data_IF_711230287796
#
_entry.id   IF_711230287796
#
_cell.length_a   1.000
_cell.length_b   1.000
_cell.length_c   1.000
_cell.angle_alpha   90.00
_cell.angle_beta   90.00
_cell.angle_gamma   90.00
#
_symmetry.space_group_name_H-M   'P 1'
#
loop_
_entity.id
_entity.type
_entity.pdbx_description
1 polymer ?
#
# COMPACT_ATOMS: atom_id res chain seq x y z
N UNK A 1 -14.90 5.69 17.28
CA UNK A 1 -14.18 6.32 16.19
C UNK A 1 -14.17 5.81 15.32
N UNK A 2 -13.77 6.38 14.07
CA UNK A 2 -14.04 6.35 12.33
C UNK A 2 -13.33 5.09 12.36
N UNK A 3 -14.20 4.07 11.57
CA UNK A 3 -13.70 3.00 10.85
C UNK A 3 -14.69 2.56 9.87
N UNK A 4 -15.25 3.49 8.90
CA UNK A 4 -15.71 3.24 7.92
C UNK A 4 -15.54 3.28 6.29
N UNK A 5 -15.05 2.43 6.16
CA UNK A 5 -15.18 1.73 4.63
C UNK A 5 -14.80 0.40 4.24
N UNK A 6 -15.36 -0.95 4.73
CA UNK A 6 -15.85 -1.87 4.25
C UNK A 6 -16.47 -1.90 2.68
N UNK A 7 -15.72 -1.58 1.51
CA UNK A 7 -16.22 -1.24 0.74
C UNK A 7 -17.30 -2.44 0.26
N UNK A 8 -18.64 -2.35 0.06
CA UNK A 8 -19.57 -3.23 -0.25
C UNK A 8 -19.55 -3.99 -1.46
N UNK A 9 -18.76 -5.21 -1.81
CA UNK A 9 -18.31 -5.26 -3.17
C UNK A 9 -19.92 -5.81 -3.82
N UNK A 10 -20.51 -5.11 -4.42
CA UNK A 10 -21.44 -5.03 -5.58
C UNK A 10 -20.79 -5.97 -6.75
N UNK A 11 -20.96 -7.12 -6.69
CA UNK A 11 -20.17 -8.21 -8.05
C UNK A 11 -20.65 -7.78 -9.02
N UNK A 12 -20.08 -6.28 -10.23
CA UNK A 12 -20.68 -6.30 -11.57
C UNK A 12 -19.86 -7.08 -12.44
N UNK A 13 -20.30 -7.47 -13.16
CA UNK A 13 -19.93 -8.76 -14.11
C UNK A 13 -18.44 -7.89 -14.71
N UNK A 14 -16.90 -8.60 -14.41
CA UNK A 14 -15.70 -7.70 -14.90
C UNK A 14 -15.33 -7.73 -16.33
N UNK A 15 -15.38 -6.46 -16.57
CA UNK A 15 -15.01 -6.66 -17.98
C UNK A 15 -13.69 -6.75 -18.31
N UNK A 16 -12.84 -6.98 -19.29
CA UNK A 16 -11.43 -7.35 -19.90
C UNK A 16 -11.13 -6.16 -19.73
N UNK A 17 -11.15 -4.79 -19.48
CA UNK A 17 -10.65 -3.77 -19.27
C UNK A 17 -10.34 -3.33 -17.67
N UNK A 18 -11.15 -3.90 -17.49
CA UNK A 18 -11.25 -4.34 -15.09
C UNK A 18 -9.52 -5.39 -14.88
N UNK A 19 -10.01 -6.05 -15.77
CA UNK A 19 -8.95 -7.19 -15.37
C UNK A 19 -7.42 -6.48 -15.82
N UNK A 20 -7.11 -6.09 -16.86
CA UNK A 20 -6.03 -5.43 -17.22
C UNK A 20 -5.32 -3.89 -16.30
N UNK A 21 -6.14 -3.27 -15.61
CA UNK A 21 -6.73 -2.59 -14.66
C UNK A 21 -5.63 -2.77 -13.65
N UNK A 22 -6.55 -4.58 -13.37
CA UNK A 22 -6.09 -4.98 -11.79
C UNK A 22 -4.63 -5.20 -12.18
N UNK A 23 -4.29 -5.95 -13.22
CA UNK A 23 -2.76 -6.51 -13.29
C UNK A 23 -1.86 -5.41 -13.25
N UNK A 24 -2.30 -4.05 -13.95
CA UNK A 24 -1.20 -3.38 -13.96
C UNK A 24 -0.86 -2.90 -12.30
N UNK A 25 -1.90 -2.55 -11.66
CA UNK A 25 -2.42 -2.09 -10.12
C UNK A 25 -1.36 -3.20 -9.42
N UNK A 26 -2.07 -4.53 -9.56
CA UNK A 26 -0.87 -5.74 -8.75
C UNK A 26 0.89 -5.34 -8.96
N UNK A 27 0.93 -5.37 -10.49
CA UNK A 27 2.63 -5.22 -10.87
C UNK A 27 3.00 -3.82 -10.74
N UNK A 28 2.29 -3.12 -10.29
CA UNK A 28 2.86 -1.79 -9.30
C UNK A 28 2.95 -2.02 -8.25
N UNK A 29 2.22 -2.49 -7.23
CA UNK A 29 2.77 -2.78 -6.06
C UNK A 29 3.55 -3.39 -5.52
N UNK A 30 3.74 -4.57 -6.59
CA UNK A 30 4.71 -5.59 -6.78
C UNK A 30 6.42 -4.58 -6.53
N UNK A 31 6.42 -3.91 -7.64
CA UNK A 31 7.37 -3.18 -8.24
C UNK A 31 7.67 -1.99 -7.01
N UNK A 32 7.12 -1.32 -6.70
CA UNK A 32 7.43 0.11 -5.70
C UNK A 32 7.15 -0.59 -4.19
N UNK A 33 6.34 -1.72 -3.92
CA UNK A 33 6.32 -1.90 -2.22
C UNK A 33 7.39 -2.78 -1.94
N UNK A 34 8.91 -2.69 -1.92
CA UNK A 34 9.40 -3.47 -1.94
C UNK A 34 10.45 -3.67 -0.41
N UNK A 35 10.72 -4.65 -0.09
CA UNK A 35 11.63 -5.01 1.03
C UNK A 35 12.14 -3.91 1.93
N UNK A 36 13.52 -2.95 1.00
CA UNK A 36 14.06 -2.19 1.19
C UNK A 36 12.92 -0.79 1.73
N UNK A 37 11.95 -0.61 1.24
CA UNK A 37 10.82 0.39 0.94
C UNK A 37 9.90 -0.17 2.90
N UNK A 38 9.98 -1.46 2.91
CA UNK A 38 9.50 -1.78 4.36
C UNK A 38 10.82 -1.24 5.74
N UNK A 39 11.65 -2.03 5.37
CA UNK A 39 12.74 -1.56 6.15
C UNK A 39 12.75 0.23 6.64
N UNK A 40 12.60 0.53 5.37
CA UNK A 40 12.74 1.68 5.57
C UNK A 40 11.80 2.73 6.77
N UNK A 41 10.31 2.22 6.67
CA UNK A 41 9.30 2.63 7.25
C UNK A 41 9.57 2.19 8.54
N UNK A 42 10.11 1.01 9.05
CA UNK A 42 10.50 0.28 10.41
C UNK A 42 11.79 1.52 11.26
N UNK A 43 12.41 1.79 10.02
CA UNK A 43 13.17 2.94 10.40
C UNK A 43 12.91 4.10 10.74
N UNK A 44 11.87 4.55 10.15
CA UNK A 44 11.31 5.59 10.50
C UNK A 44 10.51 5.90 11.74
N UNK A 45 10.20 4.37 12.07
CA UNK A 45 8.94 4.61 13.51
C UNK A 45 10.01 4.44 14.78
N UNK A 46 11.19 4.14 14.36
CA UNK A 46 12.71 3.93 15.34
C UNK A 46 12.88 5.01 15.46
N UNK A 47 12.99 6.15 14.33
CA UNK A 47 13.49 7.91 14.68
C UNK A 47 13.01 8.72 15.36
N UNK A 48 11.28 7.99 15.31
CA UNK A 48 10.63 8.88 15.71
C UNK A 48 9.94 8.04 17.28
N UNK A 49 10.99 7.12 17.51
CA UNK A 49 10.22 6.51 19.02
C UNK A 49 9.00 5.84 19.14
N UNK A 50 8.57 5.34 18.02
CA UNK A 50 7.57 5.08 17.90
C UNK A 50 7.81 3.16 17.93
N UNK A 51 6.94 2.49 18.60
CA UNK A 51 7.24 0.97 19.19
C UNK A 51 6.87 0.25 18.14
N UNK A 52 7.64 -0.92 17.26
CA UNK A 52 7.31 -1.46 16.53
C UNK A 52 6.37 -2.44 16.39
N UNK A 53 4.46 -2.11 16.61
CA UNK A 53 3.91 -3.14 17.39
C UNK A 53 2.20 -2.54 16.22
N UNK A 54 1.50 -3.53 16.19
CA UNK A 54 -0.15 -3.71 15.34
C UNK A 54 -0.57 -2.49 15.74
N UNK A 55 -0.75 -1.91 17.28
CA UNK A 55 -1.42 -0.52 17.13
C UNK A 55 -0.63 0.64 16.70
N UNK A 56 0.29 0.46 16.10
CA UNK A 56 1.40 1.72 14.94
C UNK A 56 1.68 1.30 13.64
N UNK A 57 0.79 0.35 13.32
CA UNK A 57 0.88 -0.10 12.21
C UNK A 57 0.83 0.63 10.70
N UNK A 58 -0.67 1.81 11.61
CA UNK A 58 -1.75 2.31 10.39
C UNK A 58 0.28 4.19 10.47
N UNK A 59 0.55 3.81 11.31
CA UNK A 59 1.72 4.86 11.09
C UNK A 59 2.52 4.65 10.54
N UNK A 60 3.10 3.46 10.37
CA UNK A 60 3.98 2.45 9.43
C UNK A 60 3.50 2.90 7.94
N UNK A 61 1.95 2.44 7.79
CA UNK A 61 1.52 2.34 6.39
C UNK A 61 0.94 3.75 5.71
N UNK A 62 0.95 4.66 6.52
CA UNK A 62 0.99 6.05 6.02
C UNK A 62 2.23 6.87 5.78
N UNK A 63 2.81 6.35 6.31
CA UNK A 63 4.21 7.19 5.82
C UNK A 63 4.84 6.02 4.74
N UNK A 64 4.76 4.75 4.83
CA UNK A 64 4.96 4.03 3.07
C UNK A 64 4.83 4.43 2.18
N UNK A 65 3.01 4.56 2.09
CA UNK A 65 1.90 4.87 1.29
C UNK A 65 2.26 6.15 0.68
N UNK A 66 2.81 7.04 1.42
CA UNK A 66 3.20 7.92 1.28
C UNK A 66 4.32 8.78 0.24
N UNK A 67 5.49 7.61 1.24
CA UNK A 67 7.02 7.79 0.35
C UNK A 67 6.51 7.22 -1.06
N UNK A 68 6.25 5.83 -1.14
CA UNK A 68 5.94 5.27 -2.37
C UNK A 68 5.07 6.31 -3.59
N UNK A 69 4.19 6.77 -3.11
CA UNK A 69 3.38 7.48 -4.02
C UNK A 69 4.30 8.88 -4.42
N UNK A 70 5.39 9.49 -3.53
CA UNK A 70 5.90 10.90 -3.96
C UNK A 70 7.16 10.05 -4.69
N UNK A 71 7.44 9.11 -4.61
CA UNK A 71 9.27 8.35 -5.41
C UNK A 71 8.54 8.22 -6.90
N UNK A 72 7.68 7.27 -7.14
CA UNK A 72 6.68 6.70 -8.35
C UNK A 72 5.98 7.65 -8.90
N UNK A 73 5.70 8.72 -8.58
CA UNK A 73 4.55 9.99 -9.32
C UNK A 73 4.47 9.41 -10.68
N UNK A 74 5.79 9.75 -10.99
CA UNK A 74 6.00 9.73 -12.88
C UNK A 74 5.55 8.53 -13.31
N UNK A 75 5.64 7.37 -12.52
CA UNK A 75 5.98 6.33 -12.70
C UNK A 75 4.48 5.95 -13.02
N UNK A 76 3.46 6.14 -12.08
CA UNK A 76 2.15 6.46 -12.12
C UNK A 76 1.44 7.30 -12.92
N UNK A 77 1.87 8.17 -13.33
CA UNK A 77 1.20 9.09 -14.51
C UNK A 77 1.52 7.98 -15.76
N UNK A 78 2.80 7.64 -16.46
CA UNK A 78 3.04 7.22 -17.37
C UNK A 78 2.44 5.82 -17.31
N UNK A 79 2.47 5.19 -16.45
CA UNK A 79 0.79 3.85 -16.24
C UNK A 79 -0.35 4.49 -16.25
N UNK A 80 -0.71 5.82 -16.15
CA UNK A 80 -2.23 5.77 -15.79
C UNK A 80 -2.94 4.82 -14.84
N UNK A 81 -2.29 5.24 -13.90
CA UNK A 81 -2.25 4.54 -12.16
C UNK A 81 -2.97 5.34 -11.45
N UNK A 82 -4.02 5.45 -10.87
CA UNK A 82 -4.53 6.65 -9.77
C UNK A 82 -4.37 6.52 -8.62
N UNK A 83 -3.42 7.22 -7.99
CA UNK A 83 -2.97 7.06 -6.11
C UNK A 83 -3.96 6.33 -5.34
N UNK A 84 -5.38 6.42 -5.80
CA UNK A 84 -6.39 6.37 -4.52
C UNK A 84 -6.33 4.23 -4.81
N UNK A 85 -6.37 3.83 -6.29
CA UNK A 85 -6.30 2.38 -6.61
C UNK A 85 -5.08 1.45 -5.94
N UNK A 86 -4.15 2.37 -6.37
CA UNK A 86 -3.04 1.31 -5.50
C UNK A 86 -3.01 1.61 -4.08
N UNK A 87 -3.63 2.55 -3.35
CA UNK A 87 -3.09 2.63 -2.32
C UNK A 87 -3.79 1.59 -0.97
N UNK A 88 -4.65 0.77 -1.55
CA UNK A 88 -5.26 -0.23 -1.49
C UNK A 88 -4.45 -1.80 -1.39
N UNK A 89 -3.94 -1.76 -2.25
CA UNK A 89 -3.30 -2.88 -2.73
C UNK A 89 -1.74 -2.51 -2.14
N UNK A 90 -1.04 -1.78 -1.87
CA UNK A 90 0.09 -1.03 -1.00
C UNK A 90 -0.20 -1.38 0.48
N UNK A 91 -1.57 -1.51 0.91
CA UNK A 91 -1.61 -1.54 2.46
C UNK A 91 -1.69 -2.64 2.57
N UNK A 92 -2.15 -3.72 1.90
CA UNK A 92 -2.43 -5.00 1.93
C UNK A 92 -1.03 -5.83 1.84
N UNK A 93 -0.16 -5.56 0.89
CA UNK A 93 0.87 -6.30 1.00
C UNK A 93 1.96 -5.78 2.23
N UNK A 94 1.88 -4.52 2.50
CA UNK A 94 3.13 -4.15 3.59
C UNK A 94 2.04 -4.21 4.80
N UNK A 95 1.07 -4.61 4.89
CA UNK A 95 0.42 -4.89 6.59
C UNK A 95 0.76 -6.33 6.48
N UNK A 96 0.50 -7.20 5.28
CA UNK A 96 0.80 -8.50 5.51
C UNK A 96 2.55 -8.89 5.80
N UNK A 97 3.26 -8.22 5.23
CA UNK A 97 4.77 -8.56 5.70
C UNK A 97 5.13 -8.02 6.86
N UNK A 98 4.84 -6.45 7.72
CA UNK A 98 4.57 -6.13 8.95
C UNK A 98 4.13 -7.31 10.07
N UNK A 99 3.07 -7.81 9.61
CA UNK A 99 2.61 -9.05 10.50
C UNK A 99 3.62 -9.85 10.27
N UNK A 100 3.92 -10.60 9.43
CA UNK A 100 5.22 -11.84 9.55
C UNK A 100 6.58 -11.38 10.11
N UNK A 101 6.70 -10.48 10.06
CA UNK A 101 7.78 -9.78 10.81
C UNK A 101 7.36 -9.56 12.32
N UNK A 102 6.56 -9.64 12.54
CA UNK A 102 6.34 -9.13 13.76
C UNK A 102 6.36 -10.81 14.80
N UNK A 103 6.02 -11.66 13.99
CA UNK A 103 5.84 -13.29 14.73
C UNK A 103 7.04 -14.04 14.97
#
# INVERSE_FOLDING_TARGET
VKGEKHSVSKVKTLAPVDAEKLANLQEFVEYACTENRMHQGLDYLREQQITIEMKNIGIFLKWLINDIIKEEKDTMEESNIDPKDVGRGLQMKAKTWFKRNLS
#
